data_IF_019096849401
#
_entry.id   IF_019096849401
#
_cell.length_a   1.000
_cell.length_b   1.000
_cell.length_c   1.000
_cell.angle_alpha   90.00
_cell.angle_beta   90.00
_cell.angle_gamma   90.00
#
_symmetry.space_group_name_H-M   'P 1'
#
loop_
_entity.id
_entity.type
_entity.pdbx_description
1 polymer ?
#
# COMPACT_ATOMS: atom_id res chain seq x y z
N UNK A 1 -28.72 37.27 70.34
CA UNK A 1 -29.13 37.20 69.15
C UNK A 1 -28.31 36.03 68.05
N UNK A 2 -28.99 34.86 68.28
CA UNK A 2 -29.41 34.23 67.01
C UNK A 2 -28.27 34.50 66.11
N UNK A 3 -27.87 32.73 66.12
CA UNK A 3 -28.42 31.94 64.50
C UNK A 3 -27.85 32.70 63.11
N UNK A 4 -27.01 31.70 62.05
CA UNK A 4 -27.63 30.48 61.60
C UNK A 4 -25.97 30.26 60.64
N UNK A 5 -25.84 29.51 60.32
CA UNK A 5 -25.88 28.69 59.27
C UNK A 5 -25.60 28.83 57.80
N UNK A 6 -24.88 27.48 57.11
CA UNK A 6 -25.15 27.59 55.20
C UNK A 6 -23.25 27.92 54.89
N UNK A 7 -22.96 27.19 54.75
CA UNK A 7 -22.80 25.99 53.81
C UNK A 7 -22.78 26.22 52.19
N UNK A 8 -22.13 25.98 51.18
CA UNK A 8 -22.03 25.19 49.82
C UNK A 8 -20.33 24.93 49.81
N UNK A 9 -20.42 23.65 49.26
CA UNK A 9 -19.41 22.65 48.67
C UNK A 9 -18.50 23.57 47.02
N UNK A 10 -17.46 23.10 46.95
CA UNK A 10 -17.09 23.47 45.72
C UNK A 10 -16.60 22.78 44.57
N UNK A 11 -16.93 23.82 43.31
CA UNK A 11 -16.88 23.56 42.01
C UNK A 11 -15.77 23.35 41.75
N UNK A 12 -15.94 21.63 40.80
CA UNK A 12 -14.98 21.38 40.75
C UNK A 12 -15.06 20.92 39.38
N UNK A 13 -14.23 21.88 38.58
CA UNK A 13 -14.32 22.02 36.91
C UNK A 13 -14.07 20.23 35.93
N UNK A 14 -14.25 19.68 35.91
CA UNK A 14 -13.55 18.41 35.43
C UNK A 14 -13.83 18.37 33.70
N UNK A 15 -12.09 18.84 33.20
CA UNK A 15 -12.26 18.87 32.04
C UNK A 15 -11.92 17.69 31.25
N UNK A 16 -12.89 17.74 31.05
CA UNK A 16 -12.86 16.30 29.85
C UNK A 16 -12.30 16.57 28.70
N UNK A 17 -10.64 16.09 28.74
CA UNK A 17 -9.96 15.90 27.54
C UNK A 17 -10.48 14.91 26.46
N UNK A 18 -11.44 15.11 25.68
CA UNK A 18 -11.62 13.99 24.56
C UNK A 18 -10.36 13.61 23.80
N UNK A 19 -9.67 12.24 24.05
CA UNK A 19 -8.66 12.10 23.10
C UNK A 19 -9.45 11.40 22.35
N UNK A 20 -9.50 11.54 20.88
CA UNK A 20 -9.40 11.19 19.88
C UNK A 20 -8.51 10.45 19.50
N UNK A 21 -9.05 8.98 20.33
CA UNK A 21 -7.90 7.79 19.55
C UNK A 21 -8.78 7.63 18.43
N UNK A 22 -8.29 8.14 17.17
CA UNK A 22 -7.90 7.51 16.10
C UNK A 22 -7.66 5.68 15.73
N UNK A 23 -9.22 5.34 15.52
CA UNK A 23 -8.78 3.60 15.71
C UNK A 23 -8.07 3.48 13.96
N UNK A 24 -6.96 2.86 14.55
CA UNK A 24 -5.87 2.64 13.28
C UNK A 24 -7.19 1.29 12.32
N UNK A 25 -7.39 2.30 10.94
CA UNK A 25 -8.07 1.34 10.23
C UNK A 25 -7.60 -0.27 10.15
N UNK A 26 -8.03 -0.79 10.22
CA UNK A 26 -7.90 -2.22 9.93
C UNK A 26 -6.62 -2.22 8.63
N UNK A 27 -5.26 -2.89 8.74
CA UNK A 27 -4.45 -2.72 7.63
C UNK A 27 -5.06 -3.88 7.09
N UNK A 28 -5.80 -3.87 5.51
CA UNK A 28 -6.01 -5.25 5.13
C UNK A 28 -4.87 -6.29 4.85
N UNK A 29 -4.51 -7.49 6.14
CA UNK A 29 -4.22 -8.49 5.20
C UNK A 29 -3.98 -8.88 4.14
N UNK A 30 -2.65 -9.67 3.45
CA UNK A 30 -2.77 -10.04 2.37
C UNK A 30 -3.13 -8.81 1.41
N UNK A 31 -2.79 -7.84 1.72
CA UNK A 31 -3.44 -6.60 0.63
C UNK A 31 -1.97 -6.52 -0.82
N UNK A 32 -2.29 -6.76 -1.87
CA UNK A 32 -1.40 -6.13 -2.78
C UNK A 32 -2.12 -5.04 -3.87
N UNK A 33 -1.22 -4.07 -4.36
CA UNK A 33 -1.56 -3.14 -5.36
C UNK A 33 -0.39 -2.33 -5.82
N UNK A 34 -1.13 -1.73 -7.08
CA UNK A 34 0.16 -1.11 -7.84
C UNK A 34 -0.50 0.29 -8.07
N UNK A 35 -0.02 1.25 -7.49
CA UNK A 35 -0.36 2.43 -7.40
C UNK A 35 0.25 3.87 -8.20
N UNK A 36 -0.24 4.68 -9.22
CA UNK A 36 0.28 5.93 -9.46
C UNK A 36 0.51 6.84 -8.32
N UNK A 37 1.92 7.58 -8.22
CA UNK A 37 2.60 8.47 -8.08
C UNK A 37 2.56 9.92 -8.18
N UNK A 38 2.59 10.54 -7.74
CA UNK A 38 2.35 12.21 -7.99
C UNK A 38 3.67 13.17 -7.44
N UNK A 39 3.61 13.83 -8.36
CA UNK A 39 5.20 14.93 -7.33
C UNK A 39 4.52 16.46 -6.74
N UNK A 40 2.76 16.49 -6.50
CA UNK A 40 2.30 18.03 -6.66
C UNK A 40 1.46 16.92 -5.81
N UNK A 41 1.42 17.53 -4.23
CA UNK A 41 -0.08 16.91 -3.14
C UNK A 41 -1.70 17.54 -3.59
N UNK A 42 -2.53 16.68 -4.00
CA UNK A 42 -3.89 16.99 -4.01
C UNK A 42 -4.56 15.71 -2.86
N UNK A 43 -6.12 16.37 -3.37
CA UNK A 43 -7.24 15.11 -2.39
C UNK A 43 -6.75 13.57 -3.22
N UNK A 44 -6.88 13.76 -4.39
CA UNK A 44 -6.68 11.88 -5.02
C UNK A 44 -5.00 11.47 -4.13
N UNK A 45 -4.29 11.74 -3.63
CA UNK A 45 -3.06 11.05 -3.44
C UNK A 45 -2.95 11.42 -1.90
N UNK A 46 -2.28 10.01 -0.96
CA UNK A 46 -1.76 10.15 0.25
C UNK A 46 -0.01 10.54 0.40
N UNK A 47 0.44 10.65 1.55
CA UNK A 47 1.38 10.82 1.90
C UNK A 47 1.70 9.06 2.32
N UNK A 48 3.24 8.39 1.94
CA UNK A 48 3.58 7.29 2.53
C UNK A 48 5.02 7.05 2.31
N UNK A 49 5.96 6.99 3.54
CA UNK A 49 7.34 6.65 3.36
C UNK A 49 7.86 4.93 2.74
N UNK A 50 8.48 5.25 2.14
CA UNK A 50 9.00 3.86 1.20
C UNK A 50 10.16 3.21 2.19
N UNK A 51 10.47 2.27 2.13
CA UNK A 51 11.26 1.78 3.51
C UNK A 51 12.63 2.40 3.26
N UNK A 52 12.70 3.20 2.73
CA UNK A 52 14.33 4.44 3.06
C UNK A 52 13.80 5.62 3.67
N UNK A 53 12.39 5.64 3.41
CA UNK A 53 11.96 7.03 4.68
C UNK A 53 12.04 7.76 4.16
N UNK A 54 11.87 7.74 2.25
CA UNK A 54 11.71 8.95 1.47
C UNK A 54 9.58 8.92 1.08
N UNK A 55 9.23 10.27 1.76
CA UNK A 55 7.83 10.77 1.09
C UNK A 55 7.64 10.34 -0.11
N UNK A 56 6.53 10.15 -0.65
CA UNK A 56 5.95 9.62 -2.14
C UNK A 56 4.48 9.65 -2.00
N UNK A 57 4.04 10.62 -2.74
CA UNK A 57 2.78 10.46 -2.82
C UNK A 57 1.90 9.39 -3.56
N UNK A 58 0.97 8.46 -3.11
CA UNK A 58 0.63 7.57 -3.08
C UNK A 58 -0.77 7.93 -3.65
N UNK A 59 -1.53 7.21 -5.05
CA UNK A 59 -2.77 7.51 -5.55
C UNK A 59 -3.34 6.88 -4.15
N UNK A 60 -4.73 7.46 -3.76
CA UNK A 60 -5.83 6.39 -2.72
C UNK A 60 -6.26 5.31 -3.27
N UNK A 61 -6.64 5.26 -4.65
CA UNK A 61 -6.95 3.89 -5.38
C UNK A 61 -6.08 3.50 -6.08
N UNK A 62 -6.36 2.17 -5.33
CA UNK A 62 -4.73 1.06 -6.97
C UNK A 62 -5.46 1.16 -8.06
N UNK A 63 -4.38 0.99 -8.74
CA UNK A 63 -4.88 1.05 -10.30
C UNK A 63 -4.81 -0.72 -10.69
N UNK A 64 -3.86 -1.22 -10.19
CA UNK A 64 -4.12 -2.66 -10.19
C UNK A 64 -4.13 -3.54 -8.92
N UNK A 65 -4.86 -4.82 -8.47
CA UNK A 65 -5.10 -5.32 -7.38
C UNK A 65 -4.64 -6.81 -7.15
N UNK A 66 -4.68 -7.28 -5.84
CA UNK A 66 -4.16 -8.89 -5.83
C UNK A 66 -5.33 -9.70 -6.99
N UNK A 67 -6.68 -9.22 -7.09
CA UNK A 67 -7.07 -9.73 -7.88
C UNK A 67 -6.89 -9.98 -9.24
N UNK A 68 -5.88 -8.72 -9.98
CA UNK A 68 -5.81 -9.19 -11.02
C UNK A 68 -4.47 -9.82 -11.64
N UNK A 69 -3.88 -10.20 -10.43
CA UNK A 69 -3.03 -11.49 -10.53
C UNK A 69 -3.38 -12.73 -11.40
N UNK A 70 -3.00 -13.11 -12.34
CA UNK A 70 -3.11 -14.19 -12.76
C UNK A 70 -2.13 -15.66 -12.01
N UNK A 71 -0.39 -15.25 -11.97
CA UNK A 71 0.30 -15.85 -11.29
C UNK A 71 1.75 -15.01 -10.49
N UNK A 72 2.28 -15.31 -9.98
CA UNK A 72 3.55 -14.89 -8.87
C UNK A 72 4.83 -16.00 -8.77
N UNK A 73 5.74 -15.85 -9.52
CA UNK A 73 6.72 -16.70 -9.51
C UNK A 73 8.15 -16.27 -8.45
N UNK A 74 8.63 -16.74 -7.63
CA UNK A 74 10.01 -16.57 -7.33
C UNK A 74 11.45 -16.85 -8.36
N UNK A 75 11.32 -15.82 -8.80
CA UNK A 75 13.00 -16.13 -9.66
C UNK A 75 14.34 -15.45 -8.97
N UNK A 76 15.52 -15.28 -9.96
CA UNK A 76 16.72 -14.66 -9.45
C UNK A 76 17.18 -13.89 -10.31
N UNK A 77 17.75 -12.79 -9.97
CA UNK A 77 18.43 -11.81 -10.99
C UNK A 77 19.65 -12.03 -11.36
N UNK A 78 20.42 -11.51 -12.15
CA UNK A 78 21.67 -12.23 -12.11
C UNK A 78 22.58 -12.42 -11.38
N UNK A 79 22.36 -11.79 -10.14
CA UNK A 79 23.41 -11.63 -9.07
C UNK A 79 22.87 -12.56 -8.01
N UNK A 80 22.07 -13.34 -7.90
CA UNK A 80 21.49 -14.29 -7.27
C UNK A 80 20.28 -13.66 -6.21
N UNK A 81 20.25 -12.35 -6.64
CA UNK A 81 19.00 -11.82 -5.72
C UNK A 81 17.44 -12.54 -5.81
N UNK A 82 16.63 -13.26 -4.79
CA UNK A 82 15.11 -12.98 -5.16
C UNK A 82 14.69 -11.68 -5.56
N UNK A 83 13.60 -12.12 -6.38
CA UNK A 83 12.26 -11.30 -6.75
C UNK A 83 11.31 -12.10 -7.10
N UNK A 84 10.11 -11.49 -6.93
CA UNK A 84 9.30 -12.15 -7.72
C UNK A 84 8.38 -11.65 -8.60
N UNK A 85 8.36 -12.37 -10.00
CA UNK A 85 7.65 -11.94 -11.12
C UNK A 85 6.15 -12.55 -11.17
N UNK A 86 5.05 -11.21 -10.92
CA UNK A 86 4.12 -11.04 -11.36
C UNK A 86 3.72 -11.07 -12.35
N UNK A 87 2.31 -12.01 -12.66
CA UNK A 87 2.06 -11.70 -14.14
C UNK A 87 0.20 -11.33 -13.87
N UNK A 88 0.03 -10.35 -14.49
CA UNK A 88 -1.62 -9.78 -14.37
C UNK A 88 -2.19 -10.98 -15.42
N UNK A 89 -3.53 -10.66 -15.39
CA UNK A 89 -4.71 -10.99 -16.26
C UNK A 89 -4.82 -10.06 -17.52
N UNK A 90 -5.04 -10.44 -18.65
CA UNK A 90 -4.91 -9.92 -19.99
C UNK A 90 -5.78 -8.47 -19.90
N UNK A 91 -6.76 -8.27 -18.83
CA UNK A 91 -7.49 -6.97 -18.85
C UNK A 91 -6.27 -6.06 -18.22
N UNK A 92 -5.66 -6.27 -16.88
CA UNK A 92 -4.76 -6.42 -16.09
C UNK A 92 -3.68 -5.41 -17.03
N UNK A 93 -3.16 -6.64 -17.78
CA UNK A 93 -2.22 -5.64 -18.46
C UNK A 93 -2.06 -4.52 -19.43
N UNK A 94 -3.44 -4.67 -20.49
CA UNK A 94 -3.88 -3.72 -20.81
C UNK A 94 -3.80 -2.32 -19.72
N UNK A 95 -4.34 -2.26 -18.91
CA UNK A 95 -4.47 -0.99 -17.78
C UNK A 95 -2.95 -1.05 -17.04
N UNK A 96 -2.10 -2.13 -16.95
CA UNK A 96 -1.15 -1.32 -16.72
C UNK A 96 0.04 -1.07 -17.82
N UNK A 97 -0.16 -1.28 -19.17
CA UNK A 97 0.13 -0.82 -20.25
C UNK A 97 -0.33 0.85 -20.22
N UNK A 98 -1.63 1.29 -19.99
CA UNK A 98 -1.72 2.78 -19.89
C UNK A 98 -1.01 3.66 -18.50
N UNK A 99 -1.39 2.66 -17.43
CA UNK A 99 -0.87 3.43 -16.19
C UNK A 99 0.60 3.68 -16.23
N UNK A 100 1.87 2.76 -16.76
CA UNK A 100 3.06 2.53 -17.43
C UNK A 100 3.43 3.75 -18.14
N UNK A 101 2.31 3.76 -19.25
CA UNK A 101 2.42 4.58 -20.52
C UNK A 101 2.36 6.38 -20.05
N UNK A 102 1.42 6.61 -18.63
CA UNK A 102 1.39 7.74 -18.29
C UNK A 102 2.27 7.99 -17.32
N UNK A 103 2.62 7.46 -16.48
CA UNK A 103 3.60 7.20 -15.34
C UNK A 103 5.18 7.04 -16.01
N UNK A 104 5.59 7.11 -17.26
CA UNK A 104 6.97 7.34 -17.71
C UNK A 104 7.94 8.37 -17.24
N UNK A 105 9.09 8.14 -16.73
CA UNK A 105 10.03 8.81 -16.07
C UNK A 105 9.32 8.73 -14.66
N UNK A 106 8.35 9.13 -14.11
CA UNK A 106 7.96 8.47 -12.28
C UNK A 106 8.51 7.24 -11.92
N UNK A 107 7.79 7.00 -11.24
CA UNK A 107 7.84 5.71 -9.81
C UNK A 107 6.32 5.20 -9.86
N UNK A 108 6.00 3.87 -10.01
CA UNK A 108 4.85 3.68 -9.23
C UNK A 108 5.11 3.28 -7.62
N UNK A 109 4.02 2.88 -7.14
CA UNK A 109 4.19 2.38 -5.69
C UNK A 109 3.56 1.13 -5.34
N UNK A 110 4.00 0.52 -5.18
CA UNK A 110 3.72 -0.89 -5.10
C UNK A 110 3.55 -1.08 -3.28
N UNK A 111 2.35 -1.52 -2.89
CA UNK A 111 1.51 -1.78 -1.41
C UNK A 111 1.75 -3.24 -1.37
N UNK A 112 2.04 -4.15 -0.34
CA UNK A 112 2.31 -5.19 0.28
C UNK A 112 1.43 -4.55 1.89
N UNK A 113 0.18 -5.44 2.15
CA UNK A 113 -0.55 -5.61 3.84
C UNK A 113 -0.37 -3.55 3.94
N UNK A 114 -0.73 -2.66 3.12
CA UNK A 114 -1.07 -1.16 3.24
C UNK A 114 0.27 -0.69 3.39
N UNK A 115 1.76 -1.20 3.27
CA UNK A 115 2.57 -0.78 3.72
C UNK A 115 3.31 -0.71 2.15
N UNK A 116 4.04 0.56 1.69
CA UNK A 116 5.10 1.11 0.21
C UNK A 116 6.10 0.20 0.32
N UNK A 117 5.91 -1.23 -0.47
CA UNK A 117 7.26 -2.12 -0.41
C UNK A 117 7.87 -1.63 -1.23
N UNK A 118 7.51 -1.04 -2.42
CA UNK A 118 8.74 -1.02 -3.44
C UNK A 118 7.88 0.12 -4.26
N UNK A 119 9.25 1.21 -4.96
CA UNK A 119 8.69 1.98 -5.86
C UNK A 119 9.74 1.76 -6.95
N UNK A 120 9.16 0.98 -8.07
CA UNK A 120 10.02 0.90 -9.28
C UNK A 120 9.56 1.92 -10.12
N UNK A 121 11.24 2.50 -10.72
CA UNK A 121 11.11 3.81 -12.12
C UNK A 121 10.33 2.89 -13.20
N UNK A 122 9.49 3.36 -13.64
CA UNK A 122 8.79 3.43 -14.93
C UNK A 122 9.74 4.33 -16.27
N UNK A 123 10.56 3.22 -16.99
CA UNK A 123 11.70 3.95 -18.07
C UNK A 123 10.63 3.71 -19.48
N UNK A 124 9.96 2.25 -19.95
CA UNK A 124 9.21 2.48 -20.98
C UNK A 124 7.67 1.97 -20.79
N UNK A 125 6.49 1.72 -21.30
CA UNK A 125 5.40 1.09 -20.86
C UNK A 125 5.14 -0.37 -20.90
N UNK A 126 5.13 -0.86 -20.07
CA UNK A 126 4.52 -2.15 -19.59
C UNK A 126 3.47 -3.31 -20.29
N UNK A 127 4.29 -3.62 -21.60
CA UNK A 127 2.93 -4.19 -22.11
C UNK A 127 3.04 -5.67 -22.57
N UNK A 128 3.86 -6.47 -21.62
CA UNK A 128 3.76 -7.58 -21.75
C UNK A 128 3.00 -8.37 -20.30
N UNK A 129 2.54 -7.52 -19.57
CA UNK A 129 1.39 -7.86 -18.76
C UNK A 129 2.01 -8.35 -17.01
N UNK A 130 3.62 -8.49 -17.78
CA UNK A 130 4.64 -8.30 -16.27
C UNK A 130 5.64 -7.61 -15.48
N UNK A 131 5.57 -7.81 -14.21
CA UNK A 131 6.38 -6.93 -13.14
C UNK A 131 7.37 -7.89 -12.94
N UNK A 132 8.67 -7.39 -12.48
CA UNK A 132 9.42 -8.24 -11.78
C UNK A 132 9.59 -7.31 -10.51
N UNK A 133 8.87 -7.69 -9.34
CA UNK A 133 9.62 -7.20 -8.08
C UNK A 133 10.53 -7.55 -7.30
N UNK A 134 11.15 -6.48 -7.31
CA UNK A 134 13.13 -6.85 -6.69
C UNK A 134 13.32 -6.22 -5.10
N UNK A 135 14.27 -6.07 -4.56
CA UNK A 135 14.25 -5.59 -3.25
C UNK A 135 13.90 -6.21 -1.99
N UNK A 136 13.74 -7.72 -2.32
CA UNK A 136 13.13 -8.31 -1.27
C UNK A 136 14.36 -9.02 -0.51
N UNK A 137 14.22 -9.07 1.03
CA UNK A 137 15.45 -9.70 1.99
C UNK A 137 15.86 -10.82 1.67
N UNK A 138 15.07 -11.80 1.33
CA UNK A 138 15.40 -13.28 1.12
C UNK A 138 14.62 -13.88 0.64
N UNK A 139 15.32 -15.22 0.25
CA UNK A 139 14.14 -15.96 -0.45
C UNK A 139 12.74 -16.63 -0.18
N UNK A 140 12.95 -16.47 1.57
CA UNK A 140 11.68 -16.95 1.97
C UNK A 140 10.78 -16.13 1.80
N UNK A 141 10.90 -14.65 2.23
CA UNK A 141 10.32 -13.00 2.00
C UNK A 141 9.71 -13.56 0.32
N UNK A 142 10.09 -13.45 -0.39
CA UNK A 142 10.12 -13.53 -1.87
C UNK A 142 8.58 -14.87 -2.32
N UNK A 143 8.97 -16.03 -1.56
CA UNK A 143 8.09 -17.09 -1.48
C UNK A 143 6.86 -16.71 -0.73
N UNK A 144 6.47 -16.31 0.42
CA UNK A 144 5.38 -15.71 1.07
C UNK A 144 4.34 -14.68 0.27
N UNK A 145 5.17 -13.92 -0.69
CA UNK A 145 4.90 -12.78 -1.03
C UNK A 145 4.05 -13.49 -2.33
N UNK A 146 4.71 -14.30 -2.89
CA UNK A 146 4.39 -15.53 -4.03
C UNK A 146 3.23 -15.97 -3.96
N UNK A 147 2.85 -16.41 -3.01
CA UNK A 147 2.36 -18.19 -2.40
C UNK A 147 1.33 -16.81 -1.79
N UNK A 148 1.10 -15.60 -0.88
CA UNK A 148 0.09 -14.99 -0.97
C UNK A 148 -0.81 -14.23 -2.37
N UNK A 149 0.28 -13.82 -3.28
CA UNK A 149 -0.61 -13.70 -4.61
C UNK A 149 -1.04 -14.64 -5.64
N UNK A 150 -0.62 -15.71 -5.65
CA UNK A 150 -0.84 -17.33 -5.95
C UNK A 150 -2.32 -17.62 -5.45
N UNK A 151 -2.69 -17.29 -4.07
CA UNK A 151 -4.01 -17.66 -3.23
C UNK A 151 -4.93 -16.79 -3.30
N UNK A 152 -4.72 -15.53 -3.34
CA UNK A 152 -5.40 -14.44 -3.91
C UNK A 152 -6.27 -14.16 -5.13
N UNK A 153 -5.35 -14.43 -6.15
CA UNK A 153 -5.28 -14.83 -7.70
C UNK A 153 -6.08 -15.98 -8.04
N UNK A 154 -6.37 -16.73 -7.11
CA UNK A 154 -7.03 -17.64 -8.08
C UNK A 154 -8.44 -18.23 -6.73
N UNK A 155 -9.10 -16.96 -6.38
CA UNK A 155 -10.49 -17.14 -5.36
C UNK A 155 -11.35 -17.49 -6.77
N UNK A 156 -12.57 -18.29 -7.34
CA UNK A 156 -13.40 -18.80 -8.48
C UNK A 156 -14.26 -18.16 -7.77
N UNK A 157 -14.59 -17.21 -8.82
CA UNK A 157 -15.90 -15.96 -8.32
C UNK A 157 -15.86 -14.75 -9.08
N UNK A 158 -14.93 -14.56 -10.33
CA UNK A 158 -15.17 -13.18 -11.09
C UNK A 158 -15.89 -13.56 -11.87
#
# INVERSE_FOLDING_TARGET
MKRSKLALLPLGLALLLAACASDPLPIPQHSFGVYATASTPSAAFRTLADPQGKAMLVALKPSLTQADVLRAEVLYDQNGRPGVEVTFTEPAARRLAALTGEARGRTLAVLVDGRLRLAPRVREPIRNGKVYLDGLASVYEARELADQLNALGSQPGR
#
